data_IF_027086544811
#
_entry.id   IF_027086544811
#
_cell.length_a   1.000
_cell.length_b   1.000
_cell.length_c   1.000
_cell.angle_alpha   90.00
_cell.angle_beta   90.00
_cell.angle_gamma   90.00
#
_symmetry.space_group_name_H-M   'P 1'
#
loop_
_entity.id
_entity.type
_entity.pdbx_description
1 polymer ?
#
# COMPACT_ATOMS: atom_id res chain seq x y z
N UNK A 1 -26.97 20.41 -19.42
CA UNK A 1 -25.85 20.76 -19.07
C UNK A 1 -25.32 20.15 -18.04
N UNK A 2 -24.32 18.90 -18.33
CA UNK A 2 -23.74 18.35 -16.88
C UNK A 2 -23.08 19.21 -16.69
N UNK A 3 -22.60 19.44 -15.73
CA UNK A 3 -21.44 20.24 -15.08
C UNK A 3 -20.73 19.00 -14.72
N UNK A 4 -19.53 19.23 -15.28
CA UNK A 4 -18.47 18.51 -15.35
C UNK A 4 -17.66 19.18 -14.26
N UNK A 5 -17.01 18.61 -12.87
CA UNK A 5 -16.69 18.76 -11.70
C UNK A 5 -15.21 19.01 -12.23
N UNK A 6 -14.64 20.15 -12.42
CA UNK A 6 -13.13 20.56 -12.56
C UNK A 6 -12.38 19.80 -11.88
N UNK A 7 -11.06 19.38 -12.08
CA UNK A 7 -9.67 18.57 -11.03
C UNK A 7 -9.45 19.42 -9.76
N UNK A 8 -9.63 20.74 -10.32
CA UNK A 8 -9.26 22.04 -9.08
C UNK A 8 -11.09 21.94 -7.69
N UNK A 9 -11.68 20.92 -8.20
CA UNK A 9 -13.05 21.04 -7.45
C UNK A 9 -12.47 19.65 -6.52
N UNK A 10 -11.97 19.20 -6.99
CA UNK A 10 -11.62 17.38 -6.00
C UNK A 10 -10.72 17.88 -4.63
N UNK A 11 -9.76 19.14 -4.43
CA UNK A 11 -9.70 19.40 -3.48
C UNK A 11 -10.22 19.33 -2.13
N UNK A 12 -9.47 18.28 -1.57
CA UNK A 12 -10.26 17.94 0.10
C UNK A 12 -11.76 16.73 -0.10
N UNK A 13 -11.95 16.67 -1.09
CA UNK A 13 -12.60 15.25 -1.11
C UNK A 13 -12.33 14.23 -0.98
N UNK A 14 -13.37 13.30 -0.87
CA UNK A 14 -12.92 11.99 -0.23
C UNK A 14 -12.94 11.45 -1.53
N UNK A 15 -12.34 10.28 -1.86
CA UNK A 15 -12.76 8.96 -2.88
C UNK A 15 -12.63 7.68 -1.87
N UNK A 16 -13.36 7.02 -2.21
CA UNK A 16 -13.38 5.23 -2.26
C UNK A 16 -12.81 4.47 -3.17
N UNK A 17 -11.57 4.20 -3.82
CA UNK A 17 -10.56 2.99 -4.54
C UNK A 17 -10.29 1.79 -3.95
N UNK A 18 -10.69 1.04 -4.68
CA UNK A 18 -10.47 -0.60 -4.62
C UNK A 18 -10.24 -0.73 -2.89
N UNK A 19 -11.25 -0.34 -2.09
CA UNK A 19 -11.18 -0.76 -0.85
C UNK A 19 -10.61 0.00 0.02
N UNK A 20 -10.09 1.48 -0.13
CA UNK A 20 -9.42 2.24 0.57
C UNK A 20 -10.28 3.31 0.39
N UNK A 21 -10.27 4.33 1.90
CA UNK A 21 -10.58 5.68 1.33
C UNK A 21 -9.62 6.92 1.64
N UNK A 22 -9.35 7.77 0.85
CA UNK A 22 -8.58 8.66 0.42
C UNK A 22 -8.81 9.94 0.37
N UNK A 23 -8.36 11.17 1.39
CA UNK A 23 -8.81 12.36 0.62
C UNK A 23 -7.41 12.75 -0.40
N UNK A 24 -8.03 13.72 -1.41
CA UNK A 24 -7.52 14.50 -2.13
C UNK A 24 -6.60 15.75 -1.42
N UNK A 25 -5.23 15.78 -1.68
CA UNK A 25 -4.53 16.83 -1.19
C UNK A 25 -3.88 17.61 -2.21
N UNK A 26 -3.38 16.92 -3.52
CA UNK A 26 -3.07 18.28 -4.33
C UNK A 26 -3.72 17.42 -6.10
N UNK A 27 -3.52 18.15 -7.02
CA UNK A 27 -4.22 18.08 -8.60
C UNK A 27 -3.07 18.30 -9.52
N UNK A 28 -3.17 17.46 -11.06
CA UNK A 28 -2.10 17.86 -11.87
C UNK A 28 -2.42 18.72 -12.52
N UNK A 29 -2.59 20.04 -13.30
CA UNK A 29 -2.94 20.68 -13.91
C UNK A 29 -3.06 20.29 -15.06
N UNK A 30 -3.30 21.03 -16.33
CA UNK A 30 -3.56 20.78 -17.92
C UNK A 30 -2.29 20.11 -18.13
N UNK A 31 -2.12 18.86 -18.07
CA UNK A 31 -0.79 18.02 -18.51
C UNK A 31 -1.77 16.50 -18.96
N UNK A 32 -1.17 15.70 -19.84
CA UNK A 32 -1.62 14.81 -20.43
C UNK A 32 -1.85 13.27 -19.51
N UNK A 33 -1.34 13.61 -18.31
CA UNK A 33 -1.46 12.75 -17.20
C UNK A 33 -2.34 13.60 -15.82
N UNK A 34 -3.68 13.98 -16.79
CA UNK A 34 -4.61 14.18 -15.57
C UNK A 34 -4.85 13.87 -13.96
N UNK A 35 -4.88 13.99 -13.24
CA UNK A 35 -5.33 13.25 -11.70
C UNK A 35 -4.71 14.14 -10.54
N UNK A 36 -5.24 12.80 -9.63
CA UNK A 36 -4.81 13.54 -8.00
C UNK A 36 -3.80 13.06 -7.24
N UNK A 37 -3.05 13.12 -6.15
CA UNK A 37 -2.63 12.78 -5.39
C UNK A 37 -3.51 12.89 -4.14
N UNK A 38 -3.59 11.60 -3.36
CA UNK A 38 -4.28 11.40 -1.96
C UNK A 38 -3.13 11.10 -1.24
N UNK A 39 -3.72 10.83 0.40
CA UNK A 39 -3.20 10.22 1.31
C UNK A 39 -4.51 8.98 1.75
N UNK A 40 -4.23 8.05 2.29
CA UNK A 40 -4.86 7.25 2.94
C UNK A 40 -5.64 7.59 4.08
N UNK A 41 -7.28 7.73 4.28
CA UNK A 41 -8.40 7.91 5.13
C UNK A 41 -8.77 9.27 5.18
N UNK A 42 -9.29 10.26 5.30
CA UNK A 42 -10.04 11.24 6.17
C UNK A 42 -9.27 12.55 6.98
N UNK A 43 -9.66 13.56 6.58
CA UNK A 43 -9.12 15.04 7.10
C UNK A 43 -8.87 14.72 8.96
N UNK A 44 -8.49 14.57 9.78
CA UNK A 44 -8.29 14.44 11.22
C UNK A 44 -8.89 15.98 11.62
N UNK A 45 -9.34 16.47 11.15
CA UNK A 45 -9.99 18.05 11.50
C UNK A 45 -9.91 18.99 10.72
N UNK A 46 -11.32 19.86 10.71
CA UNK A 46 -11.86 20.97 9.10
C UNK A 46 -10.12 21.59 9.00
N UNK A 47 -9.43 21.85 9.71
CA UNK A 47 -8.47 22.67 9.22
C UNK A 47 -7.02 22.32 8.78
N UNK A 48 -6.84 21.07 8.91
CA UNK A 48 -5.73 20.03 8.26
C UNK A 48 -5.76 20.19 6.79
N UNK A 49 -3.87 20.58 6.71
CA UNK A 49 -3.85 20.42 5.07
C UNK A 49 -2.79 19.40 5.30
N UNK A 50 -2.43 18.68 4.27
CA UNK A 50 -1.67 17.58 4.43
C UNK A 50 -0.56 17.87 3.86
N UNK A 51 0.77 18.03 3.73
CA UNK A 51 2.53 18.48 3.80
C UNK A 51 2.85 17.35 3.04
N UNK A 52 3.13 16.71 1.67
CA UNK A 52 4.38 15.97 1.06
C UNK A 52 6.11 16.07 1.69
N UNK A 53 5.83 17.60 2.08
CA UNK A 53 7.37 17.36 2.43
C UNK A 53 7.59 17.55 4.19
N UNK A 54 6.75 17.46 4.78
CA UNK A 54 6.46 17.17 6.42
C UNK A 54 6.59 15.67 6.53
N UNK A 55 8.00 15.55 6.97
CA UNK A 55 8.29 13.99 7.65
C UNK A 55 7.46 12.78 8.40
N UNK A 56 6.98 13.49 9.73
CA UNK A 56 5.77 13.39 10.19
C UNK A 56 4.35 12.78 9.11
N UNK A 57 3.99 13.67 8.22
CA UNK A 57 2.61 13.37 7.56
C UNK A 57 3.33 11.76 6.47
N UNK A 58 4.33 11.78 6.07
CA UNK A 58 4.92 11.07 5.17
C UNK A 58 4.72 9.54 5.51
N UNK A 59 5.49 9.48 7.27
CA UNK A 59 5.05 8.78 8.13
C UNK A 59 3.87 8.26 8.51
N UNK A 60 3.03 8.89 8.62
CA UNK A 60 1.72 8.83 8.97
C UNK A 60 0.78 8.32 8.08
N UNK A 61 0.89 9.09 6.74
CA UNK A 61 -0.08 8.35 6.17
C UNK A 61 0.63 7.40 4.62
N UNK A 62 0.05 6.75 3.68
CA UNK A 62 -0.06 6.37 2.86
C UNK A 62 -0.33 7.33 1.60
N UNK A 63 0.38 7.47 0.52
CA UNK A 63 0.46 8.51 -0.48
C UNK A 63 0.15 6.92 -1.85
N UNK A 64 -1.18 7.85 -2.86
CA UNK A 64 -0.58 7.07 -3.97
C UNK A 64 -1.45 8.85 -5.16
N UNK A 65 -1.25 8.55 -6.12
CA UNK A 65 -1.78 8.50 -7.76
C UNK A 65 -3.03 8.12 -7.75
N UNK A 66 -3.90 9.02 -8.68
CA UNK A 66 -5.32 8.70 -9.35
C UNK A 66 -5.48 9.23 -10.48
N UNK A 67 -5.57 8.38 -11.60
CA UNK A 67 -6.32 9.43 -13.05
C UNK A 67 -7.38 9.78 -12.69
N UNK A 68 -7.59 10.57 -13.16
CA UNK A 68 -9.12 11.57 -13.31
C UNK A 68 -10.21 11.15 -13.05
N UNK A 69 -10.14 10.48 -14.30
CA UNK A 69 -11.46 9.29 -14.06
C UNK A 69 -12.29 8.53 -13.01
N UNK A 70 -10.56 7.63 -12.24
CA UNK A 70 -10.71 7.07 -11.48
C UNK A 70 -10.63 7.70 -9.73
N UNK A 71 -10.50 8.80 -9.58
CA UNK A 71 -11.18 9.71 -9.05
C UNK A 71 -12.22 10.65 -8.67
N UNK A 72 -12.85 10.67 -10.12
CA UNK A 72 -14.12 11.24 -9.99
C UNK A 72 -14.92 9.66 -10.13
N UNK A 73 -14.92 8.82 -10.16
CA UNK A 73 -15.98 7.64 -9.97
C UNK A 73 -16.08 7.09 -8.87
N UNK A 74 -14.47 7.21 -7.82
CA UNK A 74 -14.36 7.26 -6.65
C UNK A 74 -14.94 8.05 -5.65
N UNK A 75 -15.80 9.36 -6.11
CA UNK A 75 -15.87 10.47 -5.10
C UNK A 75 -17.33 9.87 -4.56
N UNK A 76 -17.17 9.76 -3.09
CA UNK A 76 -18.04 10.09 -1.94
C UNK A 76 -18.10 10.92 -0.72
N UNK A 77 -19.71 11.10 -0.56
CA UNK A 77 -19.92 12.20 0.32
C UNK A 77 -20.47 11.61 1.92
N UNK A 78 -20.42 12.74 2.83
CA UNK A 78 -21.43 12.29 3.82
C UNK A 78 -21.64 10.81 4.85
N UNK A 79 -22.79 10.22 4.45
CA UNK A 79 -22.65 9.09 5.36
C UNK A 79 -21.75 7.94 4.67
N UNK A 80 -21.44 7.87 3.42
CA UNK A 80 -20.45 7.04 2.44
C UNK A 80 -19.32 6.84 3.30
N UNK A 81 -18.80 8.10 3.43
CA UNK A 81 -17.37 7.72 4.19
C UNK A 81 -17.18 7.41 5.28
N UNK A 82 -18.07 7.37 6.24
CA UNK A 82 -18.40 6.63 7.60
C UNK A 82 -18.45 5.21 7.45
N UNK A 83 -19.40 4.89 6.43
CA UNK A 83 -19.70 3.29 6.00
C UNK A 83 -18.14 2.78 5.27
N UNK A 84 -17.60 3.44 4.52
CA UNK A 84 -16.41 2.86 3.65
C UNK A 84 -15.48 3.11 4.80
N UNK A 85 -15.59 3.62 5.40
CA UNK A 85 -13.82 3.45 6.75
C UNK A 85 -14.06 2.36 7.18
N UNK A 86 -15.59 2.11 8.23
CA UNK A 86 -15.67 0.61 8.79
C UNK A 86 -15.49 -0.06 7.87
N UNK A 87 -15.76 -0.26 6.82
CA UNK A 87 -15.32 -1.49 5.89
C UNK A 87 -13.69 -1.57 5.74
N UNK A 88 -13.25 -0.55 5.63
CA UNK A 88 -11.76 -0.65 5.87
C UNK A 88 -10.86 -0.85 6.85
N UNK A 89 -11.18 -0.63 7.78
CA UNK A 89 -11.14 -1.18 9.36
C UNK A 89 -11.66 -2.97 9.25
N UNK A 90 -12.45 -2.95 8.70
CA UNK A 90 -13.30 -4.75 9.02
C UNK A 90 -12.09 -5.54 8.46
N UNK A 91 -11.59 -4.87 6.88
CA UNK A 91 -10.81 -5.62 5.97
C UNK A 91 -9.53 -5.35 6.72
N UNK A 92 -8.66 -4.17 7.34
CA UNK A 92 -7.41 -4.37 7.67
C UNK A 92 -7.23 -5.86 9.02
N UNK A 93 -8.08 -6.06 9.35
CA UNK A 93 -8.28 -6.79 10.98
C UNK A 93 -8.65 -8.45 10.59
N UNK A 94 -8.86 -8.34 8.76
CA UNK A 94 -9.14 -10.04 8.92
C UNK A 94 -7.09 -10.60 8.61
N UNK A 95 -7.52 -11.83 9.10
CA UNK A 95 -6.24 -12.20 8.74
C UNK A 95 -5.59 -13.22 7.32
N UNK A 96 -4.55 -13.19 7.29
CA UNK A 96 -4.18 -13.75 5.73
C UNK A 96 -5.15 -15.22 5.55
N UNK A 97 -5.81 -15.48 5.13
CA UNK A 97 -5.99 -16.60 4.07
C UNK A 97 -5.68 -17.03 3.03
N UNK A 98 -5.64 -18.91 2.90
CA UNK A 98 -5.15 -18.82 1.37
C UNK A 98 -5.14 -18.93 0.35
N UNK A 99 -7.17 -18.62 0.17
CA UNK A 99 -7.63 -17.79 -0.67
C UNK A 99 -6.96 -16.11 -1.24
N UNK A 100 -6.65 -15.57 0.17
CA UNK A 100 -6.23 -14.30 -0.27
C UNK A 100 -4.47 -14.41 -0.76
N UNK A 101 -3.93 -15.29 0.00
CA UNK A 101 -2.54 -15.64 -0.60
C UNK A 101 -2.60 -15.88 -1.44
N UNK A 102 -3.06 -17.08 -2.38
CA UNK A 102 -3.91 -17.05 -3.99
C UNK A 102 -3.87 -16.04 -4.58
N UNK A 103 -4.39 -15.34 -4.33
CA UNK A 103 -4.48 -13.76 -5.14
C UNK A 103 -3.45 -13.02 -5.34
N UNK A 104 -3.04 -12.89 -4.28
CA UNK A 104 -1.99 -11.92 -4.36
C UNK A 104 -0.79 -12.41 -5.10
N UNK A 105 -0.22 -13.82 -4.96
CA UNK A 105 0.48 -14.55 -5.60
C UNK A 105 0.38 -14.30 -7.01
N UNK A 106 -0.73 -14.41 -7.37
CA UNK A 106 -1.51 -14.57 -9.01
C UNK A 106 -1.18 -12.74 -9.10
N UNK A 107 -1.42 -11.95 -8.43
CA UNK A 107 -1.15 -10.63 -8.78
C UNK A 107 0.40 -9.87 -9.41
N UNK A 108 1.05 -10.69 -8.06
CA UNK A 108 2.44 -10.44 -8.20
C UNK A 108 3.29 -11.22 -9.14
N UNK A 109 2.62 -12.87 -9.71
CA UNK A 109 3.71 -13.21 -10.76
C UNK A 109 3.13 -13.31 -11.74
N UNK A 110 1.88 -13.20 -12.22
CA UNK A 110 0.95 -13.40 -13.37
C UNK A 110 0.90 -15.35 -13.81
N UNK A 111 0.84 -15.58 -13.18
CA UNK A 111 0.82 -17.09 -12.80
C UNK A 111 -0.94 -17.63 -12.89
N UNK A 112 -1.26 -18.37 -13.42
CA UNK A 112 -2.61 -18.68 -13.18
C UNK A 112 -3.57 -19.03 -11.69
N UNK A 113 -4.20 -18.92 -11.28
CA UNK A 113 -4.86 -19.32 -9.77
C UNK A 113 -4.67 -20.98 -9.47
N UNK A 114 -5.01 -21.62 -11.10
CA UNK A 114 -4.38 -23.26 -10.67
C UNK A 114 -3.26 -23.68 -10.17
N UNK A 115 -2.45 -22.95 -10.92
CA UNK A 115 -0.65 -23.10 -10.83
C UNK A 115 -0.38 -22.68 -8.99
N UNK A 116 -0.49 -21.65 -8.92
CA UNK A 116 -0.43 -21.33 -8.03
C UNK A 116 -1.32 -21.68 -6.25
N UNK A 117 -2.49 -22.11 -6.76
CA UNK A 117 -3.29 -22.47 -5.76
C UNK A 117 -2.17 -23.94 -5.48
N UNK A 118 -2.16 -25.14 -6.65
CA UNK A 118 -1.47 -26.23 -6.50
C UNK A 118 0.14 -26.38 -5.75
N UNK A 119 0.93 -25.25 -6.03
CA UNK A 119 2.23 -25.24 -5.53
C UNK A 119 2.55 -23.93 -4.79
N UNK A 120 1.50 -23.65 -3.77
CA UNK A 120 1.39 -22.61 -2.47
C UNK A 120 1.22 -23.28 -1.16
N UNK A 121 2.42 -23.32 -0.96
CA UNK A 121 2.46 -24.08 1.21
C UNK A 121 2.18 -23.38 1.91
N UNK A 122 0.94 -23.88 2.64
CA UNK A 122 0.90 -23.15 3.68
C UNK A 122 1.59 -23.66 5.34
N UNK A 123 2.28 -22.80 5.73
CA UNK A 123 3.27 -22.95 6.74
C UNK A 123 2.51 -22.51 8.34
N UNK A 124 3.18 -22.63 9.28
CA UNK A 124 2.80 -22.33 10.49
C UNK A 124 2.44 -20.59 10.56
N UNK A 125 1.43 -20.30 11.61
CA UNK A 125 1.41 -18.53 12.04
C UNK A 125 0.73 -18.25 10.31
N UNK A 126 -0.02 -18.63 10.02
CA UNK A 126 -0.65 -18.04 8.77
C UNK A 126 0.13 -17.70 7.72
N UNK A 127 1.29 -18.44 7.62
CA UNK A 127 2.22 -17.85 6.79
C UNK A 127 1.75 -18.69 5.39
N UNK A 128 2.03 -18.35 3.86
CA UNK A 128 2.18 -19.18 2.72
C UNK A 128 3.19 -18.97 1.91
N UNK A 129 4.06 -20.18 1.54
CA UNK A 129 4.95 -19.79 0.54
C UNK A 129 4.77 -20.78 -0.91
N UNK A 130 5.40 -19.91 -1.47
CA UNK A 130 5.37 -20.30 -3.16
C UNK A 130 6.34 -19.98 -3.46
N UNK A 131 6.32 -21.51 -4.76
CA UNK A 131 8.03 -21.36 -5.08
C UNK A 131 8.19 -21.51 -6.64
N UNK A 132 7.53 -20.07 -7.44
CA UNK A 132 7.32 -20.61 -9.39
C UNK A 132 8.43 -21.15 -9.82
N UNK A 133 9.92 -21.17 -9.14
CA UNK A 133 10.96 -21.33 -9.74
C UNK A 133 12.41 -21.48 -8.87
N UNK A 134 13.42 -20.98 -9.37
CA UNK A 134 14.51 -21.07 -8.36
C UNK A 134 13.60 -20.04 -6.80
N UNK A 135 13.48 -18.80 -7.02
CA UNK A 135 12.95 -18.29 -5.74
C UNK A 135 12.26 -18.79 -5.14
N UNK A 136 11.73 -18.77 -3.80
CA UNK A 136 10.84 -19.20 -2.62
C UNK A 136 10.25 -17.96 -1.74
N UNK A 137 9.01 -17.56 -1.68
CA UNK A 137 8.51 -16.44 -1.33
C UNK A 137 7.71 -16.88 -0.52
N UNK A 138 8.07 -16.40 0.73
CA UNK A 138 7.42 -16.44 1.99
C UNK A 138 6.56 -15.25 2.28
N UNK A 139 5.28 -15.41 2.50
CA UNK A 139 3.87 -14.16 2.68
C UNK A 139 3.04 -14.77 3.98
N UNK A 140 3.04 -13.52 4.47
CA UNK A 140 2.31 -13.31 6.30
C UNK A 140 2.10 -11.75 6.16
N UNK A 141 1.00 -12.02 6.79
CA UNK A 141 0.12 -10.41 7.34
C UNK A 141 0.71 -10.17 8.78
N UNK A 142 1.53 -9.06 8.76
CA UNK A 142 2.19 -7.71 9.48
C UNK A 142 1.62 -6.77 9.65
N UNK A 143 1.47 -5.50 10.38
CA UNK A 143 1.11 -4.26 10.56
C UNK A 143 -0.39 -4.05 9.59
N UNK A 144 -1.17 -4.75 9.74
CA UNK A 144 -2.46 -4.66 8.30
C UNK A 144 -2.15 -5.04 7.02
N UNK A 145 -0.61 -4.86 6.95
CA UNK A 145 -0.29 -4.94 5.37
C UNK A 145 0.14 -6.33 5.20
N UNK A 146 0.44 -7.01 3.77
CA UNK A 146 1.08 -8.13 3.42
C UNK A 146 2.41 -7.91 3.46
N UNK A 147 3.55 -8.96 4.07
CA UNK A 147 5.03 -8.70 3.86
C UNK A 147 5.32 -10.04 3.10
N UNK A 148 6.17 -9.74 1.81
CA UNK A 148 6.60 -10.73 1.76
C UNK A 148 7.94 -10.89 1.31
N UNK A 149 8.82 -12.03 1.84
CA UNK A 149 10.19 -12.20 2.45
C UNK A 149 10.12 -13.11 1.13
N UNK A 150 11.74 -12.72 0.83
CA UNK A 150 12.46 -13.83 0.07
C UNK A 150 13.91 -13.70 0.02
N UNK A 151 14.69 -15.07 -0.19
CA UNK A 151 16.36 -14.72 0.41
C UNK A 151 16.56 -15.10 -1.29
N UNK A 152 17.46 -14.39 -1.64
CA UNK A 152 18.66 -14.17 -2.61
C UNK A 152 20.16 -13.40 -1.94
N UNK A 153 21.26 -14.31 -3.18
CA UNK A 153 22.19 -14.44 -2.33
C UNK A 153 22.48 -14.12 -1.10
N UNK A 154 21.93 -14.80 -0.59
CA UNK A 154 22.03 -15.07 1.53
C UNK A 154 21.51 -13.72 1.84
N UNK A 155 21.03 -13.08 1.63
CA UNK A 155 20.29 -11.85 2.07
C UNK A 155 18.85 -11.84 2.15
N UNK A 156 18.06 -12.23 2.90
CA UNK A 156 16.20 -12.03 3.23
C UNK A 156 16.12 -10.84 2.79
N UNK A 157 15.25 -10.44 1.88
CA UNK A 157 14.52 -9.06 1.38
C UNK A 157 13.25 -9.05 1.64
N UNK A 158 12.75 -8.30 1.81
CA UNK A 158 11.73 -8.04 2.39
C UNK A 158 10.44 -6.59 1.95
N UNK A 159 9.20 -6.84 1.25
CA UNK A 159 8.41 -6.23 0.95
C UNK A 159 7.12 -5.81 1.26
N UNK A 160 6.58 -4.66 1.31
CA UNK A 160 5.21 -4.50 2.48
C UNK A 160 4.00 -4.04 1.00
N UNK A 161 3.02 -4.81 0.90
CA UNK A 161 2.13 -4.72 0.47
C UNK A 161 0.61 -4.37 0.88
N UNK A 162 -0.02 -3.54 0.51
CA UNK A 162 -1.46 -3.13 1.33
C UNK A 162 -2.30 -4.64 0.87
N UNK A 163 -2.75 -4.90 1.98
CA UNK A 163 -3.69 -6.21 2.45
C UNK A 163 -4.91 -6.45 1.41
N UNK A 164 -5.28 -4.91 0.97
CA UNK A 164 -6.66 -5.07 0.23
C UNK A 164 -6.52 -4.79 -1.62
N UNK A 165 -5.31 -3.87 -1.46
CA UNK A 165 -5.13 -2.96 -3.07
C UNK A 165 -3.98 -4.04 -3.80
N UNK A 166 -3.28 -5.04 -2.50
CA UNK A 166 -1.53 -5.39 -2.95
C UNK A 166 -0.81 -4.63 -3.61
N UNK A 167 -0.99 -2.97 -4.07
CA UNK A 167 0.09 -1.85 -4.00
C UNK A 167 1.11 -1.91 -3.12
N UNK A 168 1.94 -1.52 -3.33
CA UNK A 168 3.27 -1.48 -2.71
C UNK A 168 2.85 -0.51 -1.65
N UNK A 169 3.16 -0.51 -0.13
CA UNK A 169 3.04 -0.55 0.75
C UNK A 169 4.48 1.41 0.86
N UNK A 170 4.28 2.14 0.72
CA UNK A 170 5.22 3.08 0.20
C UNK A 170 6.00 3.23 2.23
N UNK A 171 5.27 3.71 2.92
CA UNK A 171 5.43 3.85 4.39
C UNK A 171 6.69 2.84 5.11
N UNK A 172 6.04 1.48 4.73
CA UNK A 172 5.95 0.51 5.37
C UNK A 172 7.44 0.18 4.63
N UNK A 173 7.50 0.11 3.38
CA UNK A 173 9.24 -0.09 2.53
C UNK A 173 10.08 0.72 3.24
N UNK A 174 9.85 2.09 3.11
CA UNK A 174 10.59 3.37 3.20
C UNK A 174 10.81 3.06 5.05
N UNK A 175 10.10 2.74 5.58
CA UNK A 175 10.76 2.26 6.88
C UNK A 175 11.42 1.28 6.72
N UNK A 176 11.28 0.29 6.29
CA UNK A 176 12.27 -0.86 6.26
C UNK A 176 13.91 -0.37 5.67
N UNK A 177 13.45 0.47 4.50
CA UNK A 177 14.93 0.88 4.11
C UNK A 177 15.68 1.59 4.92
N UNK A 178 15.08 2.28 5.31
CA UNK A 178 15.53 3.14 6.57
C UNK A 178 16.44 2.57 7.94
N UNK A 179 15.89 1.62 8.42
CA UNK A 179 15.97 0.53 9.16
C UNK A 179 17.88 -0.39 8.66
N UNK A 180 17.59 -0.97 7.46
CA UNK A 180 18.60 -1.44 6.72
C UNK A 180 19.42 -0.87 6.31
N UNK A 181 19.33 0.45 6.27
CA UNK A 181 20.40 1.62 6.08
C UNK A 181 21.17 1.85 6.84
N UNK A 182 20.40 2.15 8.43
CA UNK A 182 21.07 2.20 9.65
C UNK A 182 22.42 0.61 9.73
N UNK A 183 21.38 -0.57 9.42
CA UNK A 183 21.92 -1.18 9.71
C UNK A 183 23.32 -1.64 8.99
N UNK A 184 24.03 -0.92 8.14
CA UNK A 184 24.33 -1.40 6.59
C UNK A 184 25.60 0.17 7.32
N UNK A 185 25.29 1.52 7.86
CA UNK A 185 25.80 2.20 8.52
C UNK A 185 26.70 1.91 9.98
N UNK A 186 25.86 0.87 10.65
CA UNK A 186 26.45 0.45 12.01
C UNK A 186 27.75 -0.33 11.85
N UNK A 187 27.48 -1.48 10.68
CA UNK A 187 28.49 -2.54 10.42
C UNK A 187 29.79 -1.81 9.86
N UNK A 188 29.24 -0.98 9.03
CA UNK A 188 30.34 0.13 8.02
C UNK A 188 31.20 0.79 9.64
N UNK A 189 31.02 1.26 10.05
CA UNK A 189 31.14 1.98 10.93
C UNK A 189 32.15 0.73 12.21
N UNK A 190 31.85 -0.30 12.36
CA UNK A 190 32.55 -1.17 13.43
C UNK A 190 33.35 -1.70 12.93
N UNK A 191 33.19 -1.55 10.97
CA UNK A 191 34.48 -2.13 10.18
C UNK A 191 35.97 -1.54 10.38
N UNK A 192 35.40 -0.33 10.15
CA UNK A 192 36.37 1.39 10.15
C UNK A 192 36.76 1.49 11.36
N UNK A 193 36.42 1.20 12.65
CA UNK A 193 36.35 1.26 13.86
C UNK A 193 36.29 2.97 14.34
N UNK A 194 35.05 3.42 13.50
CA UNK A 194 34.79 4.76 13.42
C UNK A 194 33.85 4.82 14.28
N UNK A 195 33.86 5.14 16.02
CA UNK A 195 32.85 5.63 16.44
C UNK A 195 31.46 6.45 16.38
#
# INVERSE_FOLDING_TARGET
MSNQLELNDLFDKVIYVKGRVWTIYATTGKCESEGVWAYEGVKPYPNFKFDSTCPYHNEKYQISFFFKETALEGLIEGNEIDNCMKQMKREDKKKLTRKKAIEFYVHLTGHTKSFVSKNLVEKFNDTYSFAPGSLCYDLWKSEGALLLSHNLEGHTNMSWFDFITFKPHSRLNDKHWEAVKEEIIDHYKEWKGIE
#
